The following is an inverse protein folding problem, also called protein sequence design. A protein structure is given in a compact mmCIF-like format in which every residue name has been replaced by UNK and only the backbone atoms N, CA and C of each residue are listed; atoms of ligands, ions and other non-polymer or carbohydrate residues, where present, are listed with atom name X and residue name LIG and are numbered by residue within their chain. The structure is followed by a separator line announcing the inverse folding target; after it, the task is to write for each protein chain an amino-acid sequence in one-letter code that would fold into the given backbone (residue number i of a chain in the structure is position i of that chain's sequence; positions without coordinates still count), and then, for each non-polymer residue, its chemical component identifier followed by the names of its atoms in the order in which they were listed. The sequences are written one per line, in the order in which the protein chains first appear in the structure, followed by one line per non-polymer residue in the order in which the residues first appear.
data_IF_165520109310
#
_entry.id   IF_165520109310
#
_cell.length_a   1.000
_cell.length_b   1.000
_cell.length_c   1.000
_cell.angle_alpha   90.00
_cell.angle_beta   90.00
_cell.angle_gamma   90.00
#
_symmetry.space_group_name_H-M   'P 1'
#
loop_
_entity.id
_entity.type
_entity.pdbx_description
1 polymer ?
#
# COMPACT_ATOMS: atom_id res chain seq x y z
N UNK A 1 6.12 -4.45 -9.04
CA UNK A 1 5.62 -4.70 -10.62
C UNK A 1 4.48 -6.13 -10.82
N UNK A 2 3.63 -6.02 -11.28
CA UNK A 2 2.79 -7.43 -11.45
C UNK A 2 1.71 -7.60 -10.32
N UNK A 3 1.76 -8.61 -9.87
CA UNK A 3 0.63 -8.99 -8.83
C UNK A 3 1.31 -8.68 -7.36
N UNK A 4 0.36 -7.58 -6.76
CA UNK A 4 0.31 -7.22 -5.64
C UNK A 4 -0.75 -7.63 -4.56
N UNK A 5 -1.00 -8.68 -4.40
CA UNK A 5 -2.38 -9.24 -3.86
C UNK A 5 -2.38 -9.64 -2.62
N UNK A 6 -3.36 -10.04 -1.58
CA UNK A 6 -3.51 -9.66 -0.32
C UNK A 6 -2.17 -9.37 0.45
N UNK A 7 -1.49 -10.65 1.17
CA UNK A 7 -0.36 -10.19 1.72
C UNK A 7 0.32 -8.83 1.27
N UNK A 8 0.58 -8.64 0.02
CA UNK A 8 1.20 -8.06 -0.64
C UNK A 8 0.44 -6.63 -0.49
N UNK A 9 -0.69 -7.07 -0.57
CA UNK A 9 -1.53 -4.99 -0.03
C UNK A 9 -0.86 -4.78 1.39
N UNK A 10 -0.71 -6.04 2.23
CA UNK A 10 -0.29 -5.82 3.53
C UNK A 10 0.58 -5.34 3.49
N UNK A 11 2.03 -5.82 2.98
CA UNK A 11 3.35 -5.30 2.92
C UNK A 11 3.30 -3.44 2.35
N UNK A 12 2.68 -3.68 1.00
CA UNK A 12 2.71 -2.08 0.53
C UNK A 12 1.89 -1.21 1.24
N UNK A 13 1.08 -1.80 1.79
CA UNK A 13 0.08 -0.37 2.35
C UNK A 13 0.54 -0.07 4.06
N UNK A 14 1.61 -0.13 4.30
CA UNK A 14 2.58 -0.08 5.23
C UNK A 14 3.98 0.38 4.99
N UNK A 15 4.29 0.69 3.42
CA UNK A 15 5.43 1.35 2.98
C UNK A 15 5.07 3.10 3.07
N UNK A 16 6.11 3.45 3.32
CA UNK A 16 6.13 5.43 3.54
C UNK A 16 5.80 5.47 2.11
N UNK A 17 6.37 5.18 0.87
CA UNK A 17 6.15 5.43 -0.26
C UNK A 17 6.32 4.08 -0.83
N UNK A 18 5.77 4.88 -2.24
CA UNK A 18 5.51 3.35 -3.49
C UNK A 18 5.74 3.81 -4.93
N UNK A 19 6.89 3.17 -5.11
CA UNK A 19 6.84 3.36 -6.71
C UNK A 19 6.00 1.77 -7.28
N UNK A 20 5.51 1.84 -8.41
CA UNK A 20 4.92 0.94 -8.70
C UNK A 20 5.33 0.87 -10.74
N UNK A 21 5.34 -0.56 -11.11
CA UNK A 21 5.61 -0.90 -12.80
C UNK A 21 4.06 -0.35 -13.22
N UNK A 22 4.02 0.42 -14.51
CA UNK A 22 2.32 0.13 -15.39
C UNK A 22 1.97 -0.96 -15.10
N UNK A 23 2.44 -2.47 -14.70
CA UNK A 23 1.56 -3.45 -15.02
C UNK A 23 1.85 -4.32 -14.03
N UNK A 24 1.68 -3.26 -12.65
CA UNK A 24 1.39 -3.63 -11.15
C UNK A 24 0.27 -3.70 -11.37
N UNK A 25 -0.73 -4.64 -10.32
CA UNK A 25 -1.93 -4.45 -10.37
C UNK A 25 -2.17 -4.63 -8.35
N UNK A 26 -2.94 -4.42 -7.93
CA UNK A 26 -3.18 -4.57 -6.23
C UNK A 26 -4.50 -4.93 -6.00
N UNK A 27 -4.74 -6.12 -5.09
CA UNK A 27 -6.10 -6.42 -4.91
C UNK A 27 -6.14 -7.09 -4.09
N UNK A 28 -7.50 -7.38 -3.51
CA UNK A 28 -7.47 -8.59 -1.89
C UNK A 28 -8.06 -9.82 -2.76
N UNK A 29 -7.89 -10.75 -2.96
CA UNK A 29 -8.91 -11.73 -3.79
C UNK A 29 -9.59 -12.80 -2.66
N UNK A 30 -9.09 -12.62 -1.60
CA UNK A 30 -9.22 -13.35 -0.31
C UNK A 30 -11.10 -13.94 0.25
N UNK A 31 -11.42 -12.96 -0.28
CA UNK A 31 -13.13 -12.73 0.23
C UNK A 31 -13.33 -13.85 -0.85
N UNK A 32 -13.25 -13.71 -1.89
CA UNK A 32 -13.90 -15.06 -2.71
C UNK A 32 -13.38 -16.40 -2.32
N UNK A 33 -12.44 -16.76 -1.19
CA UNK A 33 -11.80 -17.53 -0.45
C UNK A 33 -12.52 -17.68 0.94
N UNK A 34 -13.17 -17.13 1.31
CA UNK A 34 -12.99 -16.81 2.36
C UNK A 34 -12.64 -16.20 3.94
N UNK A 35 -11.64 -16.00 3.60
CA UNK A 35 -10.73 -14.94 4.17
C UNK A 35 -10.91 -13.47 4.36
N UNK A 36 -11.11 -12.94 5.25
CA UNK A 36 -11.29 -11.49 5.78
C UNK A 36 -9.77 -11.00 6.34
N UNK A 37 -9.39 -9.85 5.92
CA UNK A 37 -7.98 -9.25 5.94
C UNK A 37 -7.68 -8.56 5.22
N UNK A 38 -6.55 -7.66 5.24
CA UNK A 38 -5.65 -6.78 4.43
C UNK A 38 -6.69 -5.73 4.52
N UNK A 39 -8.03 -5.46 4.32
CA UNK A 39 -8.67 -4.52 4.15
C UNK A 39 -8.33 -3.29 4.87
N UNK A 40 -7.77 -3.37 6.14
CA UNK A 40 -7.00 -2.03 6.96
C UNK A 40 -5.82 -1.71 6.22
N UNK A 41 -5.03 -2.49 5.48
CA UNK A 41 -4.11 -2.19 4.42
C UNK A 41 -4.17 -1.17 3.08
N UNK A 42 -5.48 -2.25 2.51
CA UNK A 42 -5.85 -1.29 1.02
C UNK A 42 -6.93 0.15 1.23
N UNK A 43 -7.22 0.06 2.45
CA UNK A 43 -7.94 1.95 3.16
C UNK A 43 -6.85 2.54 3.26
N UNK A 44 -5.00 2.03 2.97
CA UNK A 44 -4.43 3.49 3.11
C UNK A 44 -3.66 3.70 1.47
N UNK A 45 -4.60 2.64 0.81
CA UNK A 45 -3.96 3.07 -1.22
C UNK A 45 -4.98 3.74 -1.37
N UNK A 46 -6.38 3.57 -1.03
CA UNK A 46 -7.37 4.19 -1.88
C UNK A 46 -8.65 4.94 -1.14
N UNK A 47 -9.45 6.05 -1.31
CA UNK A 47 -10.06 6.64 -0.94
C UNK A 47 -11.17 5.18 -0.36
N UNK A 48 -12.29 5.49 1.04
CA UNK A 48 -12.96 4.89 1.46
C UNK A 48 -14.17 4.12 0.65
N UNK A 49 -14.79 4.77 0.14
CA UNK A 49 -15.41 4.08 -0.94
C UNK A 49 -15.43 3.20 -2.14
N UNK A 50 -13.57 3.46 -2.58
CA UNK A 50 -13.25 2.54 -3.33
C UNK A 50 -12.66 1.46 -2.66
N UNK A 51 -12.11 1.52 -1.70
CA UNK A 51 -11.73 0.63 -1.20
C UNK A 51 -12.73 -1.10 -0.51
N UNK A 52 -14.01 0.13 0.01
CA UNK A 52 -15.02 -0.93 0.17
C UNK A 52 -15.59 -1.65 -0.94
N UNK A 53 -15.59 -1.36 -2.63
CA UNK A 53 -16.10 -1.76 -3.71
C UNK A 53 -15.09 -2.61 -3.67
N UNK A 54 -13.50 -2.59 -4.07
CA UNK A 54 -12.84 -3.00 -4.27
C UNK A 54 -12.92 -4.70 -3.38
N UNK A 55 -12.74 -4.00 -1.99
CA UNK A 55 -12.66 -5.24 -0.93
C UNK A 55 -14.07 -6.55 -1.19
N UNK A 56 -15.21 -6.10 -1.56
CA UNK A 56 -16.77 -6.74 -2.03
C UNK A 56 -16.58 -7.13 -2.82
N UNK A 57 -15.83 -6.41 -4.56
CA UNK A 57 -15.61 -7.23 -5.71
C UNK A 57 -14.96 -7.98 -5.50
N UNK A 58 -13.83 -8.60 -4.89
CA UNK A 58 -12.09 -8.91 -5.32
C UNK A 58 -11.93 -8.04 -6.56
N UNK A 59 -12.61 -6.93 -6.91
CA UNK A 59 -11.66 -6.28 -8.26
C UNK A 59 -10.28 -5.60 -8.10
N UNK A 60 -9.35 -5.54 -8.65
CA UNK A 60 -8.09 -5.11 -8.60
C UNK A 60 -7.84 -3.39 -9.34
N UNK A 61 -7.36 -2.61 -8.26
CA UNK A 61 -6.73 -1.67 -8.79
C UNK A 61 -5.71 -1.61 -9.48
N UNK A 62 -4.76 -0.81 -10.90
CA UNK A 62 -3.78 -0.42 -11.49
C UNK A 62 -2.86 0.42 -10.58
N UNK A 63 -1.79 0.62 -10.79
CA UNK A 63 -1.08 1.20 -10.89
C UNK A 63 -1.00 2.39 -10.53
N UNK A 64 -1.51 3.02 -12.16
CA UNK A 64 -2.59 4.49 -12.51
C UNK A 64 -3.39 5.13 -11.69
N UNK A 65 -4.19 4.12 -11.17
CA UNK A 65 -5.45 4.23 -10.60
C UNK A 65 -4.69 4.50 -9.33
N UNK A 66 -4.11 4.03 -8.41
CA UNK A 66 -3.46 4.13 -6.94
C UNK A 66 -2.15 5.51 -7.34
N UNK A 67 -1.96 5.94 -8.61
CA UNK A 67 -1.25 7.55 -9.11
C UNK A 67 -2.17 8.05 -8.65
N UNK A 68 -3.39 7.88 -9.12
CA UNK A 68 -4.35 9.15 -9.90
C UNK A 68 -5.13 9.26 -8.14
N UNK A 69 -4.93 8.35 -7.44
CA UNK A 69 -5.38 8.45 -6.03
C UNK A 69 -3.99 9.35 -4.86
N UNK A 70 -2.93 9.23 -5.61
CA UNK A 70 -2.01 9.76 -4.43
C UNK A 70 -1.21 8.43 -3.81
N UNK A 71 -1.68 7.70 -3.43
CA UNK A 71 -0.77 6.48 -2.91
C UNK A 71 0.39 5.86 -3.47
N UNK A 72 0.34 6.03 -4.91
CA UNK A 72 1.84 5.44 -5.64
C UNK A 72 2.23 6.56 -5.93
N UNK A 73 3.69 6.73 -5.66
CA UNK A 73 4.44 8.13 -5.81
C UNK A 73 4.97 8.24 -7.57
N UNK A 74 4.96 7.23 -7.94
CA UNK A 74 5.73 7.02 -9.21
C UNK A 74 5.25 5.94 -9.68
N UNK A 75 4.77 5.76 -11.39
CA UNK A 75 4.59 4.64 -12.06
C UNK A 75 5.40 4.43 -13.06
N UNK A 76 6.19 3.52 -13.46
CA UNK A 76 6.98 3.52 -14.45
C UNK A 76 7.27 1.85 -15.41
N UNK A 77 7.89 1.94 -16.54
CA UNK A 77 7.50 0.80 -17.19
C UNK A 77 8.44 -0.06 -16.05
N UNK A 78 8.08 -1.77 -16.83
CA UNK A 78 8.79 -2.25 -15.86
C UNK A 78 10.24 -2.14 -15.24
N UNK A 79 10.93 -2.35 -16.78
CA UNK A 79 12.63 -2.74 -16.55
C UNK A 79 13.02 -1.46 -16.12
N UNK A 80 12.53 -0.20 -16.00
CA UNK A 80 13.07 1.03 -14.76
C UNK A 80 12.68 0.94 -13.64
N UNK A 81 11.84 -0.01 -12.83
CA UNK A 81 11.00 0.19 -11.65
C UNK A 81 12.22 0.23 -10.25
N UNK A 82 13.35 -0.57 -10.59
CA UNK A 82 14.59 -0.57 -9.44
C UNK A 82 14.95 0.31 -9.75
N UNK A 83 15.34 0.84 -10.78
CA UNK A 83 16.20 2.41 -10.85
C UNK A 83 15.29 3.61 -10.59
N UNK A 84 14.56 3.28 -10.89
CA UNK A 84 13.23 4.98 -10.04
C UNK A 84 13.06 4.68 -8.33
N UNK A 85 13.12 3.33 -8.09
CA UNK A 85 12.97 3.33 -6.48
C UNK A 85 13.84 3.76 -5.88
N UNK A 86 15.42 3.14 -6.07
CA UNK A 86 16.52 3.56 -6.02
C UNK A 86 16.82 4.88 -5.87
N UNK A 87 16.22 5.60 -6.75
CA UNK A 87 16.57 7.45 -7.05
C UNK A 87 15.96 8.26 -6.30
N UNK A 88 14.60 7.83 -5.80
CA UNK A 88 13.89 8.54 -4.68
C UNK A 88 14.50 7.75 -3.15
N UNK A 89 15.05 6.73 -3.08
CA UNK A 89 15.61 6.63 -1.93
C UNK A 89 16.53 7.42 -1.58
N UNK A 90 17.81 7.19 -2.46
CA UNK A 90 18.64 8.07 -2.69
C UNK A 90 18.80 9.73 -2.50
N UNK A 91 17.65 10.22 -2.97
CA UNK A 91 16.83 11.31 -2.92
C UNK A 91 16.28 11.97 -1.30
N UNK A 92 15.59 10.87 -0.50
CA UNK A 92 15.39 10.93 0.47
C UNK A 92 17.21 11.06 1.67
N UNK A 93 17.47 9.62 1.21
CA UNK A 93 19.21 9.71 2.01
C UNK A 93 20.16 11.13 1.90
N UNK A 94 19.86 11.62 1.30
CA UNK A 94 20.20 13.22 1.05
C UNK A 94 20.00 13.77 2.74
N UNK A 95 18.93 13.64 3.00
CA UNK A 95 18.40 14.12 4.28
C UNK A 95 19.50 13.58 5.42
N UNK A 96 19.12 14.70 6.42
CA UNK A 96 19.96 14.10 7.67
C UNK A 96 19.11 13.28 8.19
N UNK A 97 19.52 12.29 8.94
CA UNK A 97 19.45 10.51 9.20
C UNK A 97 18.92 10.10 10.65
N UNK A 98 19.38 11.01 11.06
CA UNK A 98 18.57 11.51 12.70
C UNK A 98 17.31 12.55 12.64
N UNK A 99 17.35 13.44 11.55
CA UNK A 99 15.84 13.74 11.24
C UNK A 99 14.81 13.43 10.69
N UNK A 100 15.33 12.08 9.80
CA UNK A 100 14.47 11.22 9.10
C UNK A 100 13.93 10.17 10.56
N UNK A 101 14.83 9.73 10.76
CA UNK A 101 14.31 8.69 11.99
C UNK A 101 13.13 9.46 12.94
N UNK A 102 13.26 10.72 13.81
CA UNK A 102 12.67 11.55 14.01
C UNK A 102 11.45 11.82 13.31
N UNK A 103 11.24 12.14 12.17
CA UNK A 103 9.98 12.88 11.33
C UNK A 103 9.23 11.22 11.10
N UNK A 104 9.93 9.51 10.88
CA UNK A 104 9.09 8.77 10.50
C UNK A 104 8.58 8.18 12.06
N UNK A 105 9.21 8.49 12.98
CA UNK A 105 8.46 8.00 14.48
C UNK A 105 7.49 9.34 14.55
N UNK A 106 7.53 10.89 14.52
CA UNK A 106 6.18 11.94 14.51
C UNK A 106 5.37 11.62 13.86
N UNK A 107 5.82 10.77 12.18
CA UNK A 107 4.25 10.15 11.77
C UNK A 107 3.40 9.36 11.58
N UNK A 108 4.44 8.12 12.15
CA UNK A 108 3.86 6.72 12.92
C UNK A 108 2.53 7.42 14.16
N UNK A 109 3.42 8.27 15.49
CA UNK A 109 2.98 8.26 16.27
C UNK A 109 1.46 10.03 16.23
N UNK A 110 1.13 9.94 14.68
CA UNK A 110 -0.14 11.01 14.22
C UNK A 110 -1.39 9.77 13.72
N UNK A 111 -0.59 8.84 13.33
CA UNK A 111 -1.18 8.00 12.20
C UNK A 111 -2.65 7.59 12.51
N UNK A 112 -3.92 8.53 12.39
CA UNK A 112 -5.30 7.87 12.52
C UNK A 112 -5.19 6.40 12.95
N UNK A 113 -4.81 5.99 11.80
CA UNK A 113 -5.17 4.38 11.89
C UNK A 113 -4.05 3.13 12.67
N UNK A 114 -4.38 2.90 14.00
CA UNK A 114 -4.01 1.84 14.45
C UNK A 114 -3.97 0.60 13.53
N UNK A 115 -3.26 0.38 13.39
CA UNK A 115 -3.34 -0.98 12.13
C UNK A 115 -3.19 -2.16 12.79
N UNK A 116 -2.32 -2.67 13.68
CA UNK A 116 -2.29 -3.20 14.41
C UNK A 116 -3.82 -3.99 14.90
N UNK A 117 -4.18 -2.71 15.73
CA UNK A 117 -5.77 -3.44 16.25
C UNK A 117 -6.50 -3.78 15.36
N UNK A 118 -7.03 -2.54 14.13
CA UNK A 118 -7.81 -2.63 13.25
C UNK A 118 -7.78 -3.74 12.35
N UNK A 119 -5.98 -4.85 11.63
CA UNK A 119 -6.08 -5.88 11.20
C UNK A 119 -6.25 -6.97 12.02
N UNK A 120 -5.77 -6.69 13.36
CA UNK A 120 -6.14 -8.38 14.44
C UNK A 120 -7.77 -8.59 14.25
N UNK A 121 -8.81 -7.16 13.95
CA UNK A 121 -10.12 -7.21 14.48
C UNK A 121 -11.07 -7.97 13.12
N UNK A 122 -10.43 -7.23 12.02
CA UNK A 122 -10.99 -7.81 10.14
C UNK A 122 -10.47 -9.60 10.33
N UNK A 123 -9.33 -9.84 11.25
CA UNK A 123 -8.94 -11.54 11.07
C UNK A 123 -9.88 -11.92 11.77
N UNK A 124 -10.03 -11.26 12.41
CA UNK A 124 -11.19 -12.58 13.31
C UNK A 124 -12.63 -13.31 12.92
N UNK A 125 -13.22 -12.38 11.77
CA UNK A 125 -13.74 -12.72 11.05
C UNK A 125 -13.55 -14.08 9.98
N UNK A 126 -12.47 -14.08 9.89
CA UNK A 126 -11.80 -15.21 8.95
C UNK A 126 -12.67 -16.75 9.01
N UNK A 127 -12.48 -17.32 8.15
CA UNK A 127 -13.40 -18.50 8.32
C UNK A 127 -12.17 -19.70 7.23
#
# INVERSE_FOLDING_TARGET
HGFCLGGGIGLVGNADAIVASEDATFGLPELDRGALGAATHLARLVPQHLMRTLYYTSRTATAAELHAHGSVWKVVPRGELRAAALELAAEIAKKDGYLIRLAKAAINGIDPVDVRRRYRFEQGFTF
#
